data_IF_191768924528
#
_entry.id   IF_191768924528
#
_cell.length_a   1.000
_cell.length_b   1.000
_cell.length_c   1.000
_cell.angle_alpha   90.00
_cell.angle_beta   90.00
_cell.angle_gamma   90.00
#
_symmetry.space_group_name_H-M   'P 1'
#
loop_
_entity.id
_entity.type
_entity.pdbx_description
1 polymer ?
#
# COMPACT_ATOMS: atom_id res chain seq x y z
N UNK A 1 29.00 -38.59 -1.27
CA UNK A 1 30.07 -37.55 -1.41
C UNK A 1 29.80 -36.42 -2.34
N UNK A 2 29.89 -36.51 -2.88
CA UNK A 2 29.84 -35.51 -4.34
C UNK A 2 28.20 -34.67 -4.15
N UNK A 3 27.53 -35.51 -3.98
CA UNK A 3 26.10 -35.39 -3.91
C UNK A 3 25.88 -34.12 -3.43
N UNK A 4 26.54 -34.15 -2.54
CA UNK A 4 26.46 -32.47 -1.55
C UNK A 4 26.44 -31.30 -1.80
N UNK A 5 27.32 -31.21 -2.72
CA UNK A 5 27.12 -29.72 -3.05
C UNK A 5 26.17 -29.62 -4.11
N UNK A 6 25.27 -29.87 -4.57
CA UNK A 6 23.96 -29.69 -5.30
C UNK A 6 22.98 -29.34 -4.50
N UNK A 7 23.28 -29.54 -3.01
CA UNK A 7 22.05 -28.67 -2.73
C UNK A 7 22.36 -26.85 -2.71
N UNK A 8 23.28 -26.91 -2.18
CA UNK A 8 23.72 -25.32 -2.30
C UNK A 8 23.43 -24.58 -3.27
N UNK A 9 24.04 -25.30 -3.99
CA UNK A 9 23.62 -23.93 -5.45
C UNK A 9 22.17 -23.79 -5.49
N UNK A 10 21.18 -24.19 -5.10
CA UNK A 10 20.06 -24.22 -5.45
C UNK A 10 19.39 -22.57 -4.72
N UNK A 11 20.06 -22.84 -2.85
CA UNK A 11 20.02 -21.77 -2.45
C UNK A 11 20.22 -20.66 -2.50
N UNK A 12 21.54 -20.26 -3.31
CA UNK A 12 22.11 -18.95 -3.78
C UNK A 12 20.53 -18.55 -4.89
N UNK A 13 20.34 -18.97 -5.44
CA UNK A 13 19.37 -18.55 -6.56
C UNK A 13 18.70 -17.51 -6.01
N UNK A 14 17.32 -18.40 -4.96
CA UNK A 14 16.64 -17.37 -4.67
C UNK A 14 16.89 -16.18 -3.95
N UNK A 15 17.48 -15.97 -2.91
CA UNK A 15 18.22 -14.55 -2.40
C UNK A 15 18.27 -13.47 -3.89
N UNK A 16 18.64 -14.12 -4.67
CA UNK A 16 19.03 -13.10 -5.38
C UNK A 16 18.26 -12.40 -6.49
N UNK A 17 16.89 -13.03 -7.02
CA UNK A 17 15.77 -12.40 -7.53
C UNK A 17 14.76 -11.97 -6.90
N UNK A 18 14.70 -11.96 -5.31
CA UNK A 18 14.26 -11.14 -4.55
C UNK A 18 14.66 -9.32 -4.46
N UNK A 19 16.01 -9.80 -4.16
CA UNK A 19 17.00 -8.55 -3.84
C UNK A 19 16.45 -7.44 -4.99
N UNK A 20 15.86 -7.43 -6.16
CA UNK A 20 15.66 -6.43 -7.39
C UNK A 20 14.39 -6.09 -7.25
N UNK A 21 13.45 -6.33 -6.46
CA UNK A 21 12.63 -6.08 -6.18
C UNK A 21 12.21 -4.84 -4.97
N UNK A 22 11.27 -3.43 -5.09
CA UNK A 22 11.01 -2.97 -4.12
C UNK A 22 9.63 -2.54 -3.98
N UNK A 23 8.85 -2.75 -3.35
CA UNK A 23 7.34 -2.48 -3.53
C UNK A 23 7.51 -0.74 -2.99
N UNK A 24 6.16 -0.33 -3.52
CA UNK A 24 5.99 1.08 -3.32
C UNK A 24 5.76 1.61 -1.58
N UNK A 25 6.11 3.07 -1.58
CA UNK A 25 5.88 3.32 0.19
C UNK A 25 5.69 3.97 0.24
N UNK A 26 4.51 4.68 1.40
CA UNK A 26 3.80 5.80 1.49
C UNK A 26 4.46 6.60 2.07
N UNK A 27 5.03 7.91 1.69
CA UNK A 27 5.36 9.27 2.55
C UNK A 27 4.30 9.58 3.01
N UNK A 28 4.17 9.20 4.46
CA UNK A 28 2.95 9.83 5.11
C UNK A 28 2.53 11.30 5.51
N UNK A 29 3.86 12.05 5.32
CA UNK A 29 4.16 13.72 5.55
C UNK A 29 3.20 14.22 4.64
N UNK A 30 3.52 13.72 3.28
CA UNK A 30 2.82 14.10 2.08
C UNK A 30 1.41 13.63 2.02
N UNK A 31 0.39 13.09 2.94
CA UNK A 31 -0.91 13.09 2.87
C UNK A 31 -1.77 13.99 3.26
N UNK A 32 -2.79 14.38 2.79
CA UNK A 32 -3.93 14.95 3.30
C UNK A 32 -3.89 14.56 4.61
N UNK A 33 -4.24 15.63 5.89
CA UNK A 33 -4.76 15.32 7.37
C UNK A 33 -5.93 14.63 6.79
N UNK A 34 -6.28 13.47 7.92
CA UNK A 34 -7.17 12.58 8.25
C UNK A 34 -8.33 13.07 9.12
N UNK A 35 -9.22 13.74 8.31
CA UNK A 35 -10.30 14.17 9.46
C UNK A 35 -11.61 13.53 8.97
N UNK A 36 -12.02 12.78 10.24
CA UNK A 36 -13.48 12.08 10.33
C UNK A 36 -14.53 12.51 9.94
N UNK A 37 -15.06 11.97 8.78
CA UNK A 37 -16.27 13.06 8.23
C UNK A 37 -17.37 13.13 9.04
N UNK A 38 -17.84 14.10 9.12
CA UNK A 38 -18.88 14.60 9.73
C UNK A 38 -20.37 14.17 10.12
N UNK A 39 -20.32 13.68 8.82
CA UNK A 39 -21.83 12.30 9.02
C UNK A 39 -21.35 11.10 9.84
N UNK A 40 -20.09 10.69 9.80
CA UNK A 40 -19.75 8.95 10.25
C UNK A 40 -19.71 9.60 11.51
N UNK A 41 -18.91 10.48 12.02
CA UNK A 41 -18.65 11.18 13.29
C UNK A 41 -19.87 11.43 13.88
N UNK A 42 -21.22 12.23 13.61
CA UNK A 42 -22.74 11.94 14.19
C UNK A 42 -23.21 10.29 14.64
N UNK A 43 -23.03 9.70 13.21
CA UNK A 43 -23.16 8.16 13.28
C UNK A 43 -23.16 7.30 13.98
N UNK A 44 -21.39 7.75 14.65
CA UNK A 44 -20.51 6.45 15.28
C UNK A 44 -20.02 5.50 14.54
N UNK A 45 -19.94 5.72 13.12
CA UNK A 45 -19.38 4.81 12.38
C UNK A 45 -17.72 4.82 12.47
N UNK A 46 -17.59 3.52 12.48
CA UNK A 46 -16.20 3.17 12.81
C UNK A 46 -15.78 1.71 11.85
N UNK A 47 -14.93 1.48 11.67
CA UNK A 47 -14.19 0.78 11.06
C UNK A 47 -13.01 0.20 10.25
N UNK A 48 -12.21 -0.36 9.80
CA UNK A 48 -11.11 -0.72 8.79
C UNK A 48 -11.44 -0.95 7.64
N UNK A 49 -10.56 -0.11 6.28
CA UNK A 49 -10.81 0.17 5.35
C UNK A 49 -9.28 -0.73 4.99
N UNK A 50 -9.80 -1.50 4.07
CA UNK A 50 -8.78 -1.63 3.63
C UNK A 50 -8.38 -1.87 1.92
N UNK A 51 -7.58 -0.46 1.44
CA UNK A 51 -7.56 -0.28 0.16
C UNK A 51 -6.21 -0.47 -0.50
N UNK A 52 -5.96 -0.67 -1.76
CA UNK A 52 -5.03 -0.92 -2.49
C UNK A 52 -4.88 0.90 -4.03
N UNK A 53 -3.58 1.60 -3.85
CA UNK A 53 -3.79 2.57 -5.09
C UNK A 53 -2.48 2.13 -5.43
N UNK A 54 -2.66 2.45 -6.71
CA UNK A 54 -1.61 2.57 -7.97
C UNK A 54 -0.68 3.42 -8.26
N UNK A 55 0.52 3.11 -8.16
CA UNK A 55 1.28 3.95 -8.25
C UNK A 55 2.26 4.04 -9.10
N UNK A 56 2.41 5.29 -9.67
CA UNK A 56 3.27 5.46 -10.51
C UNK A 56 4.40 5.65 -10.71
N UNK A 57 5.81 5.83 -11.85
CA UNK A 57 6.76 5.59 -11.37
C UNK A 57 6.93 6.88 -10.77
N UNK A 58 6.51 7.94 -11.06
CA UNK A 58 6.79 9.06 -10.23
C UNK A 58 6.35 9.17 -8.90
N UNK A 59 6.05 8.23 -8.59
CA UNK A 59 5.45 8.52 -7.09
C UNK A 59 3.95 8.92 -7.09
N UNK A 60 3.15 9.06 -7.66
CA UNK A 60 1.84 9.56 -7.77
C UNK A 60 0.65 8.61 -7.65
N UNK A 61 -0.25 9.07 -6.99
CA UNK A 61 -1.23 7.59 -7.62
C UNK A 61 -1.91 7.92 -8.76
N UNK A 62 -2.33 6.80 -9.25
CA UNK A 62 -3.44 6.49 -10.66
C UNK A 62 -4.58 6.53 -10.95
N UNK A 63 -4.54 5.16 -9.72
CA UNK A 63 -5.89 4.42 -9.70
C UNK A 63 -5.92 4.07 -8.25
N UNK A 64 -7.18 3.81 -7.25
CA UNK A 64 -7.49 3.00 -6.37
C UNK A 64 -8.54 2.46 -6.37
N UNK A 65 -8.70 1.80 -5.00
CA UNK A 65 -10.07 0.31 -5.17
C UNK A 65 -9.86 0.26 -3.63
N UNK A 66 -11.03 0.04 -3.19
CA UNK A 66 -11.32 -0.57 -1.71
C UNK A 66 -11.34 -2.24 -1.51
N UNK A 67 -10.38 -2.74 -1.33
CA UNK A 67 -10.23 -4.11 -0.86
C UNK A 67 -11.57 -4.92 -0.17
N UNK A 68 -11.42 -3.93 0.85
CA UNK A 68 -12.64 -4.30 1.70
C UNK A 68 -13.32 -3.02 2.56
N UNK A 69 -14.28 -3.40 2.60
CA UNK A 69 -14.94 -1.82 3.13
C UNK A 69 -15.31 -1.74 4.73
N UNK A 70 -14.66 -0.97 5.63
CA UNK A 70 -15.02 -0.31 6.66
C UNK A 70 -16.83 -0.76 7.08
N UNK A 71 -17.48 -1.20 6.28
CA UNK A 71 -18.86 -0.80 6.33
C UNK A 71 -19.52 0.52 6.11
N UNK A 72 -18.77 1.09 6.10
CA UNK A 72 -19.28 2.54 5.52
C UNK A 72 -18.72 3.29 3.92
N UNK A 73 -19.88 3.58 3.42
CA UNK A 73 -19.61 3.97 2.37
C UNK A 73 -18.73 5.29 2.72
N UNK A 74 -19.10 6.03 3.28
CA UNK A 74 -18.16 7.39 3.98
C UNK A 74 -17.21 7.37 4.17
N UNK A 75 -16.59 6.32 5.51
CA UNK A 75 -15.68 6.27 5.84
C UNK A 75 -14.16 5.31 4.62
N UNK A 76 -15.39 4.25 3.91
CA UNK A 76 -14.15 4.41 2.90
C UNK A 76 -13.78 5.25 1.87
N UNK A 77 -14.66 6.00 1.45
CA UNK A 77 -14.46 7.22 0.52
C UNK A 77 -13.34 8.21 1.15
N UNK A 78 -13.67 8.41 2.34
CA UNK A 78 -12.44 9.35 2.78
C UNK A 78 -11.39 9.05 3.00
N UNK A 79 -11.15 7.58 2.76
CA UNK A 79 -9.59 6.82 3.18
C UNK A 79 -8.91 7.02 1.72
N UNK A 80 -9.91 6.68 0.79
CA UNK A 80 -9.57 6.27 -0.81
C UNK A 80 -9.10 8.39 -0.67
N UNK A 81 -9.71 8.84 -0.50
CA UNK A 81 -9.27 10.20 -0.83
C UNK A 81 -8.06 10.84 -0.39
N UNK A 82 -7.81 10.19 1.43
CA UNK A 82 -6.64 10.43 2.04
C UNK A 82 -5.52 9.96 1.41
N UNK A 83 -5.13 9.01 0.93
CA UNK A 83 -4.58 7.90 0.02
C UNK A 83 -4.19 8.33 -1.24
N UNK A 84 -5.56 8.74 -1.97
CA UNK A 84 -4.72 9.31 -3.34
C UNK A 84 -4.31 10.81 -3.39
N UNK A 85 -4.06 11.68 -2.21
CA UNK A 85 -3.08 12.72 -2.21
C UNK A 85 -1.30 12.58 -2.04
N UNK A 86 -1.54 11.42 -1.05
CA UNK A 86 -0.10 11.15 -0.78
C UNK A 86 0.74 11.06 -2.10
N UNK A 87 1.98 11.20 -1.63
CA UNK A 87 2.86 10.36 -2.43
C UNK A 87 3.88 9.11 -2.12
N UNK A 88 4.34 8.50 -2.63
CA UNK A 88 4.63 7.01 -2.73
C UNK A 88 6.35 7.40 -3.21
N UNK A 89 6.99 6.47 -2.53
CA UNK A 89 8.16 5.83 -3.05
C UNK A 89 7.92 5.36 -3.89
N UNK A 90 8.29 5.23 -5.68
CA UNK A 90 7.30 3.99 -6.22
C UNK A 90 8.24 2.74 -6.06
N UNK A 91 7.57 1.85 -6.62
CA UNK A 91 8.63 0.73 -6.61
C UNK A 91 9.30 0.75 -7.60
N UNK A 92 10.19 -0.68 -7.09
CA UNK A 92 11.59 -0.54 -8.02
C UNK A 92 12.22 -1.55 -8.55
N UNK A 93 12.31 -1.74 -9.72
CA UNK A 93 12.42 -3.37 -10.41
C UNK A 93 14.12 -2.96 -10.79
N UNK A 94 15.00 -3.79 -10.37
CA UNK A 94 16.48 -3.72 -11.15
C UNK A 94 16.96 -2.38 -11.07
N UNK A 95 16.51 -1.36 -10.95
CA UNK A 95 16.74 -0.12 -10.51
C UNK A 95 16.37 1.26 -11.06
N UNK A 96 15.08 0.13 -11.86
CA UNK A 96 14.18 1.46 -12.61
C UNK A 96 13.00 1.56 -11.62
N UNK A 97 12.07 2.62 -11.45
CA UNK A 97 10.55 2.92 -11.10
C UNK A 97 9.80 1.95 -11.88
N UNK A 98 9.06 1.66 -11.04
CA UNK A 98 7.86 0.88 -11.87
C UNK A 98 6.52 1.43 -11.21
N UNK A 99 5.26 1.24 -12.17
CA UNK A 99 3.78 1.32 -11.49
C UNK A 99 3.69 -0.14 -11.05
N UNK A 100 3.13 0.33 -9.69
CA UNK A 100 2.79 -0.99 -8.87
C UNK A 100 1.37 -0.63 -7.86
N UNK A 101 0.75 -2.08 -7.26
CA UNK A 101 -0.10 -1.29 -6.67
C UNK A 101 0.34 -1.34 -5.05
N UNK A 102 -0.05 -0.56 -3.86
CA UNK A 102 0.75 -0.31 -2.46
C UNK A 102 -1.04 -0.47 -2.28
N UNK A 103 -0.94 -1.56 -1.06
CA UNK A 103 -1.92 -2.08 -0.27
C UNK A 103 -1.71 -1.11 1.05
N UNK A 104 -2.95 -0.85 1.80
CA UNK A 104 -3.17 0.38 2.41
C UNK A 104 -3.78 -0.08 3.88
N UNK A 105 -3.86 -0.02 5.28
CA UNK A 105 -5.17 -0.20 5.76
C UNK A 105 -5.21 1.48 6.51
N UNK A 106 -6.70 1.78 6.65
CA UNK A 106 -6.83 2.69 7.38
C UNK A 106 -7.74 2.17 8.53
N UNK A 107 -7.55 2.86 9.62
CA UNK A 107 -8.55 2.34 10.80
C UNK A 107 -9.18 3.66 11.35
N UNK A 108 -10.55 3.62 11.33
CA UNK A 108 -11.37 5.05 11.96
C UNK A 108 -11.97 4.33 13.11
N UNK A 109 -11.07 4.96 14.61
CA UNK A 109 -11.85 4.81 15.68
C UNK A 109 -12.07 5.96 16.29
N UNK A 110 -13.24 6.23 17.34
CA UNK A 110 -13.12 7.11 17.91
C UNK A 110 -13.01 7.54 19.14
N UNK A 111 -12.26 6.53 19.87
CA UNK A 111 -11.36 6.75 20.79
C UNK A 111 -9.96 7.55 21.01
#
# INVERSE_FOLDING_TARGET
>A
MKKVLLALSLVSVFGAVNAAEVAPVVEKQTCEKAVYPKSALMNEETGTVLLSVLVGPDGSVVDSKVDQSSGSKTLDKAAVKIYSSCKFKPAMKDGKPQQAWAKLEHIWSLS
#
